data_IF_626592904836
#
_entry.id   IF_626592904836
#
_cell.length_a   1.000
_cell.length_b   1.000
_cell.length_c   1.000
_cell.angle_alpha   90.00
_cell.angle_beta   90.00
_cell.angle_gamma   90.00
#
_symmetry.space_group_name_H-M   'P 1'
#
loop_
_entity.id
_entity.type
_entity.pdbx_description
1 polymer ?
#
# COMPACT_ATOMS: atom_id res chain seq x y z
N UNK A 1 -16.20 -53.09 19.93
CA UNK A 1 -17.36 -54.16 19.38
C UNK A 1 -18.17 -53.64 18.58
N UNK A 2 -18.22 -54.90 17.54
CA UNK A 2 -18.43 -54.42 15.67
C UNK A 2 -19.36 -52.97 15.70
N UNK A 3 -18.98 -53.16 14.22
CA UNK A 3 -18.67 -54.02 12.82
C UNK A 3 -18.63 -52.86 11.50
N UNK A 4 -17.86 -53.47 10.74
CA UNK A 4 -18.14 -52.65 9.55
C UNK A 4 -18.16 -54.04 8.52
N UNK A 5 -19.11 -54.11 7.90
CA UNK A 5 -19.37 -54.42 5.92
C UNK A 5 -19.88 -53.26 5.68
N UNK A 6 -19.16 -52.65 4.18
CA UNK A 6 -19.12 -53.36 2.94
C UNK A 6 -20.61 -53.76 2.10
N UNK A 7 -20.39 -52.91 1.05
CA UNK A 7 -20.31 -53.91 0.02
C UNK A 7 -21.71 -54.55 -0.68
N UNK A 8 -22.06 -54.06 -2.00
CA UNK A 8 -22.85 -55.44 -3.00
C UNK A 8 -23.49 -54.46 -3.40
N UNK A 9 -23.41 -53.85 -4.93
CA UNK A 9 -23.67 -54.95 -5.91
C UNK A 9 -24.43 -55.75 -6.50
N UNK A 10 -24.84 -55.68 -7.91
CA UNK A 10 -25.57 -56.44 -8.76
C UNK A 10 -27.23 -56.38 -8.36
N UNK A 11 -27.93 -57.00 -9.13
CA UNK A 11 -28.07 -57.33 -10.81
C UNK A 11 -29.65 -57.12 -10.65
N UNK A 12 -30.08 -57.38 -12.61
CA UNK A 12 -30.82 -58.55 -13.12
C UNK A 12 -32.14 -57.69 -12.68
N UNK A 13 -33.04 -57.91 -14.00
CA UNK A 13 -34.24 -58.51 -14.10
C UNK A 13 -35.50 -57.79 -14.43
N UNK A 14 -36.65 -57.78 -14.98
CA UNK A 14 -36.86 -58.14 -16.04
C UNK A 14 -38.14 -57.81 -16.29
N UNK A 15 -38.61 -58.00 -17.89
CA UNK A 15 -39.88 -58.07 -18.78
C UNK A 15 -41.23 -57.24 -18.20
N UNK A 16 -41.93 -56.89 -19.34
CA UNK A 16 -42.56 -58.37 -20.38
C UNK A 16 -42.88 -57.07 -21.87
N UNK A 17 -42.31 -57.89 -22.70
CA UNK A 17 -43.06 -58.62 -23.88
C UNK A 17 -44.80 -58.17 -23.77
N UNK A 18 -44.16 -57.17 -25.72
CA UNK A 18 -45.57 -57.86 -26.19
C UNK A 18 -44.91 -57.51 -28.13
N UNK A 19 -44.82 -57.60 -28.86
CA UNK A 19 -45.65 -58.97 -29.19
C UNK A 19 -45.71 -58.38 -30.75
N UNK A 20 -44.82 -59.61 -31.48
CA UNK A 20 -45.95 -59.56 -32.94
C UNK A 20 -45.22 -58.39 -33.84
N UNK A 21 -44.73 -58.57 -35.15
CA UNK A 21 -44.98 -59.16 -36.46
C UNK A 21 -43.87 -59.02 -37.22
N UNK A 22 -43.38 -60.17 -38.07
CA UNK A 22 -42.11 -60.26 -39.01
C UNK A 22 -42.42 -59.82 -39.96
N UNK A 23 -41.50 -59.01 -40.83
CA UNK A 23 -41.19 -58.40 -42.34
C UNK A 23 -40.20 -59.12 -42.39
N UNK A 24 -39.85 -59.77 -43.53
CA UNK A 24 -38.30 -60.04 -43.76
C UNK A 24 -37.84 -59.56 -44.94
N UNK A 25 -36.57 -58.85 -44.22
CA UNK A 25 -36.32 -57.66 -45.02
C UNK A 25 -35.03 -58.25 -46.21
N UNK A 26 -35.08 -58.66 -47.01
CA UNK A 26 -34.43 -59.17 -48.35
C UNK A 26 -33.26 -58.68 -48.14
N UNK A 27 -32.01 -59.18 -48.09
CA UNK A 27 -30.24 -58.76 -48.47
C UNK A 27 -30.92 -58.04 -49.98
N UNK A 28 -31.14 -56.88 -49.86
CA UNK A 28 -30.64 -56.39 -51.14
C UNK A 28 -28.67 -55.75 -50.83
N UNK A 29 -27.92 -57.15 -51.37
CA UNK A 29 -26.63 -56.50 -51.52
C UNK A 29 -26.78 -55.69 -52.91
N UNK A 30 -26.97 -54.45 -52.08
CA UNK A 30 -26.65 -53.20 -53.56
C UNK A 30 -25.33 -52.39 -53.54
N UNK A 31 -24.86 -53.16 -54.18
CA UNK A 31 -23.10 -52.75 -54.63
C UNK A 31 -23.16 -51.43 -55.10
N UNK A 32 -22.80 -50.77 -54.52
CA UNK A 32 -22.91 -49.04 -54.22
C UNK A 32 -21.89 -49.19 -55.20
N UNK A 33 -22.43 -48.58 -56.53
CA UNK A 33 -21.68 -48.13 -57.72
C UNK A 33 -21.43 -46.61 -57.78
N UNK A 34 -19.80 -46.51 -57.35
CA UNK A 34 -19.39 -45.41 -56.74
C UNK A 34 -19.67 -44.68 -57.89
N UNK A 35 -20.47 -43.58 -57.60
CA UNK A 35 -20.56 -42.53 -58.40
C UNK A 35 -19.41 -41.63 -58.60
N UNK A 36 -19.21 -41.28 -59.63
CA UNK A 36 -17.70 -39.99 -60.00
C UNK A 36 -17.87 -38.74 -59.54
N UNK A 37 -19.24 -38.33 -58.63
CA UNK A 37 -19.21 -37.34 -58.00
C UNK A 37 -19.28 -37.13 -56.73
N UNK A 38 -19.01 -38.49 -56.07
CA UNK A 38 -18.91 -38.71 -54.55
C UNK A 38 -17.56 -38.27 -54.24
N UNK A 39 -16.82 -38.16 -54.66
CA UNK A 39 -15.35 -37.26 -54.62
C UNK A 39 -15.48 -35.88 -54.42
N UNK A 40 -16.13 -35.55 -55.28
CA UNK A 40 -16.37 -34.15 -55.65
C UNK A 40 -17.15 -33.70 -54.37
N UNK A 41 -18.01 -34.23 -53.66
CA UNK A 41 -18.83 -33.82 -52.85
C UNK A 41 -18.74 -33.90 -51.56
N UNK A 42 -17.45 -35.03 -50.98
CA UNK A 42 -16.77 -35.20 -50.04
C UNK A 42 -15.71 -34.05 -49.69
N UNK A 43 -15.41 -33.50 -50.95
CA UNK A 43 -14.38 -32.48 -51.01
C UNK A 43 -15.10 -31.06 -50.77
N UNK A 44 -16.48 -30.91 -51.03
CA UNK A 44 -17.21 -29.57 -50.87
C UNK A 44 -17.49 -29.32 -49.43
N UNK A 45 -17.84 -30.44 -48.71
CA UNK A 45 -18.31 -30.78 -47.62
C UNK A 45 -17.33 -30.86 -46.70
N UNK A 46 -15.93 -31.43 -46.61
CA UNK A 46 -15.45 -30.90 -46.04
C UNK A 46 -14.38 -29.66 -46.19
N UNK A 47 -14.09 -28.96 -47.52
CA UNK A 47 -13.84 -27.59 -47.08
C UNK A 47 -15.23 -26.60 -46.06
N UNK A 48 -16.60 -27.09 -46.55
CA UNK A 48 -17.57 -26.17 -46.17
C UNK A 48 -17.47 -26.03 -44.10
N UNK A 49 -17.25 -27.64 -44.16
CA UNK A 49 -17.09 -28.41 -42.35
C UNK A 49 -15.70 -27.15 -41.97
N UNK A 50 -14.82 -26.86 -42.71
CA UNK A 50 -13.04 -26.16 -42.13
C UNK A 50 -13.90 -25.05 -42.06
N UNK A 51 -14.33 -24.15 -42.76
CA UNK A 51 -14.72 -22.87 -42.95
C UNK A 51 -15.77 -22.47 -41.74
N UNK A 52 -17.16 -23.59 -41.41
CA UNK A 52 -17.07 -23.25 -40.14
C UNK A 52 -16.52 -23.56 -38.81
N UNK A 53 -15.70 -24.38 -38.63
CA UNK A 53 -14.46 -24.37 -37.62
C UNK A 53 -13.64 -22.78 -37.49
N UNK A 54 -13.30 -22.67 -38.87
CA UNK A 54 -12.76 -21.11 -38.64
C UNK A 54 -13.59 -20.05 -38.24
N UNK A 55 -14.75 -19.95 -38.74
CA UNK A 55 -15.53 -18.85 -38.09
C UNK A 55 -15.76 -19.16 -36.75
N UNK A 56 -16.03 -20.23 -36.44
CA UNK A 56 -16.82 -20.22 -34.75
C UNK A 56 -15.44 -19.98 -34.37
N UNK A 57 -13.99 -20.48 -34.19
CA UNK A 57 -12.76 -20.17 -33.70
C UNK A 57 -12.49 -18.49 -33.61
N UNK A 58 -12.55 -17.94 -34.71
CA UNK A 58 -12.65 -16.61 -35.10
C UNK A 58 -13.76 -15.55 -34.23
N UNK A 59 -14.75 -16.02 -33.82
CA UNK A 59 -15.80 -15.67 -33.22
C UNK A 59 -15.59 -15.84 -31.16
N UNK A 60 -14.98 -17.27 -31.38
CA UNK A 60 -14.52 -17.67 -29.56
C UNK A 60 -13.32 -16.50 -29.97
N UNK A 61 -12.80 -16.22 -30.66
CA UNK A 61 -10.97 -15.56 -30.57
C UNK A 61 -11.83 -14.01 -29.96
N UNK A 62 -12.98 -13.35 -30.80
CA UNK A 62 -13.35 -11.97 -31.08
C UNK A 62 -14.14 -12.23 -29.53
N UNK A 63 -14.67 -13.08 -29.12
CA UNK A 63 -15.44 -13.27 -27.57
C UNK A 63 -14.32 -13.08 -26.37
N UNK A 64 -13.21 -13.91 -26.09
CA UNK A 64 -12.90 -13.69 -25.02
C UNK A 64 -11.42 -12.45 -25.19
N UNK A 65 -11.50 -12.13 -26.98
CA UNK A 65 -10.29 -10.72 -26.29
C UNK A 65 -10.94 -9.30 -26.65
N UNK A 66 -12.54 -9.74 -26.66
CA UNK A 66 -13.48 -8.66 -26.31
C UNK A 66 -13.24 -7.98 -24.48
N UNK A 67 -12.64 -8.17 -24.00
CA UNK A 67 -12.57 -7.70 -22.47
C UNK A 67 -12.15 -6.19 -22.64
N UNK A 68 -12.51 -5.08 -22.54
CA UNK A 68 -12.49 -4.11 -22.83
C UNK A 68 -11.96 -3.51 -20.87
N UNK A 69 -10.39 -3.19 -21.35
CA UNK A 69 -9.55 -3.03 -19.63
C UNK A 69 -10.52 -1.81 -19.57
N UNK A 70 -10.82 -2.08 -18.63
CA UNK A 70 -12.21 -0.85 -18.22
C UNK A 70 -10.52 0.05 -18.12
N UNK A 71 -10.97 1.64 -18.13
CA UNK A 71 -9.99 2.48 -17.22
C UNK A 71 -9.25 2.35 -16.08
N UNK A 72 -8.22 2.16 -16.93
CA UNK A 72 -6.94 2.36 -15.88
C UNK A 72 -6.89 2.75 -14.42
N UNK A 73 -6.49 1.92 -13.00
CA UNK A 73 -7.50 1.74 -11.80
C UNK A 73 -6.70 3.79 -11.41
N UNK A 74 -7.87 4.60 -10.74
CA UNK A 74 -7.53 6.02 -10.60
C UNK A 74 -6.59 5.54 -9.65
N UNK A 75 -5.06 6.56 -9.42
CA UNK A 75 -4.55 6.20 -8.70
C UNK A 75 -5.24 6.58 -7.06
N UNK A 76 -5.79 7.47 -6.93
CA UNK A 76 -6.57 7.63 -5.29
C UNK A 76 -7.95 8.16 -5.96
N UNK A 77 -8.78 8.56 -5.12
CA UNK A 77 -10.16 9.19 -5.17
C UNK A 77 -9.61 10.78 -5.46
N UNK A 78 -8.35 11.34 -4.92
CA UNK A 78 -8.91 12.77 -4.70
C UNK A 78 -7.46 13.11 -5.18
N UNK A 79 -7.67 14.57 -6.03
CA UNK A 79 -6.01 14.90 -6.46
C UNK A 79 -6.42 16.60 -5.85
N UNK A 80 -5.03 16.79 -5.48
CA UNK A 80 -5.36 18.41 -5.56
C UNK A 80 -6.05 18.96 -6.94
N UNK A 81 -6.18 20.55 -6.82
CA UNK A 81 -6.52 21.18 -8.34
C UNK A 81 -5.13 22.08 -8.44
N UNK A 82 -4.85 22.31 -8.08
CA UNK A 82 -3.72 23.47 -7.95
C UNK A 82 -2.00 22.83 -7.59
N UNK A 83 -1.03 22.86 -8.57
CA UNK A 83 0.15 22.38 -8.06
C UNK A 83 1.35 23.06 -7.06
N UNK A 84 2.27 22.88 -6.87
CA UNK A 84 3.37 23.81 -6.05
C UNK A 84 2.87 23.72 -4.45
N UNK A 85 3.38 25.12 -3.93
CA UNK A 85 3.11 25.50 -2.68
C UNK A 85 1.73 25.06 -2.23
N UNK A 86 0.74 25.59 -3.14
CA UNK A 86 -0.91 25.80 -3.26
C UNK A 86 -1.46 24.45 -3.17
N UNK A 87 -0.98 23.50 -4.31
CA UNK A 87 -1.27 22.09 -4.12
C UNK A 87 -0.90 21.12 -3.08
N UNK A 88 0.67 21.50 -2.55
CA UNK A 88 0.75 21.10 -1.37
C UNK A 88 -0.23 21.53 -0.08
N UNK A 89 -0.31 22.49 0.43
CA UNK A 89 -1.50 22.85 1.28
C UNK A 89 -3.01 21.56 1.35
N UNK A 90 -3.66 22.00 -0.01
CA UNK A 90 -4.40 21.33 -0.31
C UNK A 90 -4.39 20.37 0.21
N UNK A 91 -2.91 19.11 0.25
CA UNK A 91 -3.12 17.88 -0.07
C UNK A 91 -2.77 18.18 1.88
N UNK A 92 -2.04 18.95 2.46
CA UNK A 92 -2.24 19.36 4.03
C UNK A 92 -3.28 19.16 4.80
N UNK A 93 -4.35 19.74 3.90
CA UNK A 93 -6.02 20.03 4.49
C UNK A 93 -6.76 18.74 4.00
N UNK A 94 -6.42 17.85 2.97
CA UNK A 94 -7.16 16.84 2.67
C UNK A 94 -7.00 15.67 3.64
N UNK A 95 -5.46 15.53 3.86
CA UNK A 95 -5.02 14.12 5.02
C UNK A 95 -5.06 14.46 6.04
N UNK A 96 -4.87 15.51 7.07
CA UNK A 96 -4.77 15.64 8.34
C UNK A 96 -5.94 15.43 8.83
N UNK A 97 -7.08 15.85 8.56
CA UNK A 97 -8.18 15.77 8.95
C UNK A 97 -8.95 14.13 9.62
N UNK A 98 -8.18 12.77 8.62
CA UNK A 98 -8.46 11.44 8.56
C UNK A 98 -7.62 11.14 9.57
N UNK A 99 -6.12 11.47 10.25
CA UNK A 99 -5.78 11.26 11.54
C UNK A 99 -6.36 11.82 12.67
N UNK A 100 -6.29 10.71 13.76
CA UNK A 100 -7.12 10.54 14.94
C UNK A 100 -6.29 9.84 15.60
N UNK A 101 -5.75 11.18 17.10
CA UNK A 101 -5.42 10.61 18.26
C UNK A 101 -6.53 9.23 19.24
N UNK A 102 -7.90 9.89 18.87
CA UNK A 102 -9.08 9.66 19.58
C UNK A 102 -9.87 9.39 18.60
N UNK A 103 -11.14 8.83 18.89
CA UNK A 103 -12.46 9.18 18.40
C UNK A 103 -13.10 10.31 18.21
N UNK A 104 -13.07 11.01 19.08
CA UNK A 104 -13.22 12.86 18.74
C UNK A 104 -12.45 13.57 18.72
N UNK A 105 -11.10 13.10 18.64
CA UNK A 105 -9.75 13.89 18.80
C UNK A 105 -8.48 14.13 17.46
N UNK A 106 -8.59 14.65 16.43
CA UNK A 106 -7.70 14.70 15.59
C UNK A 106 -6.53 15.16 16.29
N UNK A 107 -5.51 14.15 15.31
CA UNK A 107 -3.87 13.93 15.62
C UNK A 107 -3.31 15.19 16.09
N UNK A 108 -3.23 15.73 14.93
CA UNK A 108 -2.84 17.06 14.26
C UNK A 108 -3.15 17.75 13.29
N UNK A 109 -2.51 18.86 13.35
CA UNK A 109 -2.75 19.85 11.61
C UNK A 109 -1.15 19.67 10.90
N UNK A 110 -1.90 19.68 9.90
CA UNK A 110 -0.37 19.94 8.86
C UNK A 110 -0.66 21.30 8.44
N UNK A 111 0.77 21.68 8.34
CA UNK A 111 1.33 23.51 7.70
C UNK A 111 2.23 22.88 6.61
N UNK A 112 2.15 23.82 5.69
CA UNK A 112 3.54 24.14 4.72
C UNK A 112 4.40 24.63 4.87
N UNK A 113 5.50 24.67 5.03
CA UNK A 113 6.66 25.07 5.28
C UNK A 113 7.43 25.69 4.12
N UNK A 114 7.50 26.81 4.25
CA UNK A 114 8.22 27.63 2.68
C UNK A 114 9.66 27.71 2.65
N UNK A 115 10.24 26.59 2.47
CA UNK A 115 11.61 26.87 1.94
C UNK A 115 11.90 27.72 0.64
N UNK A 116 12.14 29.09 0.66
CA UNK A 116 12.39 29.53 -0.45
C UNK A 116 13.47 29.28 -1.24
N UNK A 117 14.27 29.10 -2.26
CA UNK A 117 15.55 29.28 -2.36
C UNK A 117 16.83 29.80 -2.32
N UNK A 118 15.84 31.39 -2.52
CA UNK A 118 16.37 32.21 -1.53
C UNK A 118 16.33 32.64 0.00
N UNK A 119 16.01 31.37 0.30
CA UNK A 119 15.46 31.84 1.92
C UNK A 119 16.67 31.33 2.64
N UNK A 120 16.69 31.54 4.29
CA UNK A 120 17.29 30.94 5.12
C UNK A 120 17.30 30.13 5.92
N UNK A 121 16.12 29.16 5.37
CA UNK A 121 16.00 27.60 5.20
C UNK A 121 16.73 26.76 4.96
N UNK A 122 17.69 26.18 5.44
CA UNK A 122 18.46 24.99 4.41
C UNK A 122 18.38 23.04 5.05
N UNK A 123 18.09 22.53 4.50
CA UNK A 123 17.75 21.06 5.15
C UNK A 123 18.89 20.56 4.76
N UNK A 124 19.63 19.76 6.17
CA UNK A 124 21.00 19.46 5.98
C UNK A 124 20.56 18.25 6.36
N UNK A 125 21.34 16.80 5.65
CA UNK A 125 21.76 15.55 6.37
C UNK A 125 22.77 15.21 6.91
N UNK A 126 23.12 14.84 8.82
CA UNK A 126 24.30 14.10 8.80
C UNK A 126 24.65 12.56 8.16
N UNK A 127 25.92 12.71 7.67
CA UNK A 127 26.18 11.43 7.60
C UNK A 127 26.76 10.65 8.59
N UNK A 128 25.96 9.71 8.74
CA UNK A 128 26.42 8.93 10.15
C UNK A 128 27.96 8.11 10.63
N UNK A 129 28.65 8.21 8.99
CA UNK A 129 29.99 7.78 9.39
C UNK A 129 31.03 8.11 9.56
N UNK A 130 31.05 9.93 8.60
CA UNK A 130 32.10 10.70 9.02
C UNK A 130 31.46 12.13 9.89
N UNK A 131 30.38 12.15 9.77
CA UNK A 131 29.50 13.49 10.92
C UNK A 131 29.25 14.64 10.05
N UNK A 132 29.84 14.69 8.78
CA UNK A 132 29.56 15.31 7.94
C UNK A 132 27.92 15.86 7.60
N UNK A 133 27.86 17.57 7.38
CA UNK A 133 26.29 17.67 6.72
C UNK A 133 26.47 18.00 5.55
N UNK A 134 25.71 16.95 4.73
CA UNK A 134 25.13 17.65 3.20
C UNK A 134 23.40 17.36 3.22
N UNK A 135 23.34 18.59 2.41
CA UNK A 135 22.06 19.36 1.67
C UNK A 135 21.10 18.34 1.05
N UNK A 136 19.52 18.58 1.37
CA UNK A 136 19.43 17.38 0.27
C UNK A 136 19.26 18.24 -0.88
N UNK A 137 19.52 17.38 -1.94
CA UNK A 137 19.39 17.45 -3.49
C UNK A 137 18.17 17.64 -4.16
N UNK A 138 17.73 18.71 -5.10
CA UNK A 138 16.74 18.79 -5.46
C UNK A 138 15.34 19.50 -4.65
N UNK A 139 14.34 20.15 -5.10
CA UNK A 139 12.99 20.67 -4.47
C UNK A 139 12.70 19.73 -3.23
N UNK A 140 12.32 20.36 -2.25
CA UNK A 140 11.91 19.82 -0.45
C UNK A 140 10.56 20.36 -0.74
N UNK A 141 9.92 19.34 -0.25
CA UNK A 141 8.46 20.03 0.16
C UNK A 141 8.50 19.55 1.54
N UNK A 142 8.03 20.85 3.05
CA UNK A 142 8.49 20.41 3.95
C UNK A 142 6.94 20.67 4.74
N UNK A 143 6.45 19.38 5.57
CA UNK A 143 5.64 19.53 6.29
C UNK A 143 5.74 19.48 7.87
N UNK A 144 4.88 20.86 8.20
CA UNK A 144 5.03 20.84 9.88
C UNK A 144 3.67 19.72 10.46
N UNK A 145 4.06 19.01 11.26
CA UNK A 145 3.01 17.97 11.06
C UNK A 145 2.37 18.83 12.92
N UNK A 146 1.94 19.27 13.31
CA UNK A 146 1.57 20.17 14.63
C UNK A 146 0.10 19.53 15.48
N UNK A 147 0.53 19.17 16.51
CA UNK A 147 -0.59 18.15 17.57
C UNK A 147 -1.03 19.54 17.73
N UNK A 148 -1.86 19.43 18.21
CA UNK A 148 -3.33 20.27 18.63
C UNK A 148 -3.46 21.22 20.06
N UNK A 149 -2.12 20.43 21.16
CA UNK A 149 -1.69 20.94 22.45
C UNK A 149 -0.92 21.73 22.11
N UNK A 150 -0.70 22.40 23.41
CA UNK A 150 0.69 23.37 23.60
C UNK A 150 1.50 22.97 23.53
N UNK A 151 2.71 24.11 22.47
CA UNK A 151 3.62 23.50 21.68
C UNK A 151 4.27 22.87 20.85
N UNK A 152 2.65 22.87 20.45
CA UNK A 152 2.78 21.72 19.15
C UNK A 152 2.56 19.90 19.61
N UNK A 153 2.62 19.75 20.80
CA UNK A 153 2.38 18.53 21.00
C UNK A 153 1.00 18.19 20.87
N UNK A 154 0.75 17.00 21.04
CA UNK A 154 -0.11 16.04 20.77
C UNK A 154 -1.05 15.87 22.22
N UNK A 155 -2.01 16.56 22.20
CA UNK A 155 -2.68 16.68 23.22
C UNK A 155 -3.72 15.76 24.32
N UNK A 156 -4.20 14.57 22.93
CA UNK A 156 -4.49 13.74 23.13
C UNK A 156 -3.71 12.28 23.71
N UNK A 157 -4.71 11.13 24.76
CA UNK A 157 -3.88 9.72 24.50
C UNK A 157 -2.59 9.71 25.25
N UNK A 158 -1.94 8.86 25.35
CA UNK A 158 -1.01 8.15 25.88
C UNK A 158 -0.20 8.28 24.61
N UNK A 159 1.40 8.50 24.96
CA UNK A 159 2.48 8.31 23.58
C UNK A 159 2.98 6.96 23.55
N UNK A 160 2.89 6.95 22.54
CA UNK A 160 3.36 4.97 22.63
C UNK A 160 3.99 4.77 20.83
N UNK A 161 4.75 3.54 20.51
CA UNK A 161 5.15 3.48 19.70
C UNK A 161 3.81 3.25 18.18
N UNK A 162 2.55 2.74 18.63
CA UNK A 162 1.71 2.46 17.73
C UNK A 162 0.77 4.27 17.52
N UNK A 163 1.23 5.34 18.27
CA UNK A 163 1.14 6.61 17.92
C UNK A 163 1.96 7.41 17.09
N UNK A 164 3.48 6.64 17.68
CA UNK A 164 4.83 7.27 16.43
C UNK A 164 4.30 6.72 15.06
N UNK A 165 3.95 5.18 14.70
CA UNK A 165 3.72 4.22 13.95
C UNK A 165 2.88 5.06 12.97
N UNK A 166 1.48 5.44 13.32
CA UNK A 166 0.54 6.54 12.90
C UNK A 166 0.85 8.14 12.07
N UNK A 167 1.56 8.67 13.06
CA UNK A 167 2.23 9.95 12.74
C UNK A 167 3.11 9.57 11.31
N UNK A 168 3.70 7.81 11.31
CA UNK A 168 4.95 7.90 10.22
C UNK A 168 4.50 7.80 8.97
N UNK A 169 2.75 7.37 9.16
CA UNK A 169 2.03 6.45 7.95
C UNK A 169 1.16 8.36 7.23
N UNK A 170 0.96 8.71 8.56
CA UNK A 170 0.48 9.99 7.88
C UNK A 170 1.44 10.87 7.05
N UNK A 171 3.03 11.03 7.51
CA UNK A 171 4.18 11.75 6.53
C UNK A 171 4.23 10.78 5.78
N UNK A 172 4.16 9.91 5.42
CA UNK A 172 3.84 8.30 3.97
C UNK A 172 2.68 9.23 3.38
N UNK A 173 1.81 9.15 3.65
CA UNK A 173 0.51 9.53 2.44
C UNK A 173 0.74 10.99 2.20
N UNK A 174 0.85 11.71 3.33
CA UNK A 174 1.89 13.20 2.49
C UNK A 174 2.52 12.72 1.45
N UNK A 175 3.48 12.22 1.30
CA UNK A 175 4.94 12.42 0.43
C UNK A 175 4.14 11.69 -0.80
N UNK A 176 3.69 10.51 -0.88
CA UNK A 176 3.10 10.10 -1.46
C UNK A 176 1.97 10.77 -2.66
N UNK A 177 0.81 11.49 -2.33
CA UNK A 177 0.43 12.22 -2.57
C UNK A 177 1.44 13.34 -3.17
N UNK A 178 2.06 14.19 -2.53
CA UNK A 178 3.43 15.31 -3.20
C UNK A 178 4.10 14.84 -4.14
N UNK A 179 4.55 13.21 -3.64
CA UNK A 179 5.48 13.12 -5.29
C UNK A 179 4.37 12.53 -6.55
N UNK A 180 3.05 12.15 -5.99
CA UNK A 180 2.23 11.92 -7.59
C UNK A 180 1.74 13.27 -7.92
N UNK A 181 1.32 14.30 -7.17
CA UNK A 181 0.46 15.29 -7.90
C UNK A 181 1.50 17.02 -7.62
N UNK A 182 2.57 17.08 -6.89
CA UNK A 182 3.82 17.98 -7.54
C UNK A 182 4.75 17.73 -7.81
N UNK A 183 4.59 18.52 -9.48
CA UNK A 183 5.47 18.30 -10.30
C UNK A 183 7.04 18.82 -9.20
N UNK A 184 7.79 18.17 -9.84
CA UNK A 184 9.76 18.52 -9.64
C UNK A 184 9.98 18.51 -8.00
N UNK A 185 9.25 17.83 -7.30
CA UNK A 185 9.68 18.15 -5.74
C UNK A 185 10.63 16.14 -5.75
N UNK A 186 11.40 16.49 -5.23
CA UNK A 186 12.90 15.34 -4.83
C UNK A 186 12.56 14.89 -3.77
N UNK A 187 12.19 15.45 -2.40
CA UNK A 187 12.37 15.08 -1.15
C UNK A 187 10.85 16.02 -0.64
N UNK A 188 10.46 14.99 0.31
CA UNK A 188 9.49 15.50 1.18
C UNK A 188 9.56 15.46 2.82
N UNK A 189 9.93 16.60 3.62
CA UNK A 189 10.31 16.40 5.16
C UNK A 189 9.20 16.35 5.62
N UNK A 190 8.45 15.40 6.83
CA UNK A 190 7.62 15.84 7.54
C UNK A 190 8.28 15.78 9.31
N UNK A 191 7.96 17.19 9.65
CA UNK A 191 8.32 17.60 10.84
C UNK A 191 7.20 16.94 12.11
N UNK A 192 7.62 16.38 12.75
CA UNK A 192 6.59 15.73 13.54
C UNK A 192 6.51 16.11 14.95
N UNK A 193 5.23 16.43 16.01
CA UNK A 193 4.74 16.36 16.69
C UNK A 193 6.19 16.57 18.53
N UNK A 194 6.68 17.49 18.82
CA UNK A 194 7.82 16.79 19.70
C UNK A 194 6.89 16.04 20.78
N UNK A 195 7.99 14.55 21.25
CA UNK A 195 7.86 13.44 22.05
C UNK A 195 8.83 13.78 23.02
N UNK A 196 8.77 12.54 23.62
CA UNK A 196 9.57 12.04 25.02
C UNK A 196 9.88 10.32 24.56
N UNK A 197 11.19 10.15 24.76
CA UNK A 197 11.17 8.50 25.56
C UNK A 197 11.26 8.54 26.72
N UNK A 198 10.20 7.28 27.30
CA UNK A 198 10.75 7.18 28.58
C UNK A 198 11.02 5.79 29.01
N UNK A 199 12.77 5.41 29.26
CA UNK A 199 13.80 4.56 29.80
C UNK A 199 13.67 3.93 31.07
N UNK A 200 13.21 2.78 31.16
CA UNK A 200 13.13 2.21 32.45
C UNK A 200 14.50 2.05 32.39
N UNK A 201 15.45 2.26 33.59
CA UNK A 201 16.90 2.29 33.77
C UNK A 201 16.85 1.03 34.42
N UNK A 202 17.45 -0.56 33.59
CA UNK A 202 17.61 -1.52 34.32
C UNK A 202 18.86 -1.30 35.81
N UNK A 203 18.00 -1.32 36.67
CA UNK A 203 19.61 -0.77 38.27
C UNK A 203 20.83 -1.66 37.74
N UNK A 204 21.28 -0.12 37.76
CA UNK A 204 22.73 -0.58 38.38
C UNK A 204 22.93 -1.65 39.56
N UNK A 205 23.76 -2.92 39.22
CA UNK A 205 23.57 -3.36 40.13
C UNK A 205 24.22 -3.70 41.13
N UNK A 206 23.98 -3.09 42.33
CA UNK A 206 24.33 -2.52 43.58
C UNK A 206 24.75 -3.47 44.01
N UNK A 207 25.27 -4.26 45.04
CA UNK A 207 25.25 -4.72 45.92
C UNK A 207 24.11 -4.67 47.44
N UNK A 208 23.57 -3.68 47.11
CA UNK A 208 22.42 -3.53 48.17
C UNK A 208 20.90 -3.49 47.84
N UNK A 209 20.02 -4.70 48.52
CA UNK A 209 18.65 -4.58 47.53
C UNK A 209 18.26 -3.36 47.54
N UNK A 210 17.81 -3.22 46.36
CA UNK A 210 16.29 -1.85 46.07
C UNK A 210 15.24 -2.29 47.03
N UNK A 211 15.39 -0.78 47.43
CA UNK A 211 14.10 -0.81 48.38
C UNK A 211 12.83 -1.10 47.48
N UNK A 212 11.59 -1.74 47.79
CA UNK A 212 10.37 -1.86 47.26
C UNK A 212 9.78 -0.26 46.60
N UNK A 213 9.89 -0.10 45.23
CA UNK A 213 9.21 0.83 44.39
C UNK A 213 9.98 1.79 43.91
N UNK A 214 11.54 1.64 44.00
CA UNK A 214 12.45 2.80 43.16
C UNK A 214 12.78 2.32 41.81
N UNK A 215 11.94 2.56 40.50
CA UNK A 215 12.40 2.51 39.11
C UNK A 215 12.88 4.16 38.88
N UNK A 216 13.49 4.70 38.44
CA UNK A 216 13.64 5.54 37.92
C UNK A 216 13.39 5.92 36.20
N UNK A 217 12.56 5.86 35.59
CA UNK A 217 12.10 6.72 34.94
C UNK A 217 12.89 7.48 34.16
N UNK A 218 13.58 7.72 33.61
CA UNK A 218 14.36 8.72 33.19
C UNK A 218 13.43 9.41 31.60
N UNK A 219 12.99 10.35 31.56
CA UNK A 219 12.31 10.90 30.41
C UNK A 219 12.93 12.02 29.52
N UNK A 220 13.26 11.86 27.64
CA UNK A 220 14.10 12.70 27.55
C UNK A 220 13.29 13.00 26.29
N UNK A 221 13.59 14.46 25.84
CA UNK A 221 12.90 15.11 24.91
C UNK A 221 13.21 14.29 23.48
N UNK A 222 12.41 14.05 22.35
CA UNK A 222 12.62 13.78 21.37
C UNK A 222 11.87 14.52 20.32
N UNK A 223 12.29 14.92 19.89
CA UNK A 223 12.32 16.09 18.15
C UNK A 223 12.47 14.87 17.24
N UNK A 224 11.52 14.63 15.97
CA UNK A 224 11.45 13.93 15.31
C UNK A 224 11.30 14.21 13.92
N UNK A 225 11.95 13.90 12.61
CA UNK A 225 11.17 13.99 11.64
C UNK A 225 11.47 12.96 10.63
N UNK A 226 10.25 12.85 9.48
CA UNK A 226 10.86 11.89 8.18
C UNK A 226 10.57 12.17 7.30
N UNK A 227 11.67 12.26 6.39
CA UNK A 227 12.01 12.37 5.25
C UNK A 227 12.19 11.27 4.05
N UNK A 228 11.30 11.09 3.29
CA UNK A 228 11.30 10.73 1.90
C UNK A 228 11.82 11.26 0.42
N UNK A 229 12.67 10.42 -0.25
CA UNK A 229 13.15 10.39 -1.56
C UNK A 229 12.10 10.42 -2.10
N UNK A 230 11.80 11.23 -3.89
CA UNK A 230 11.03 10.17 -4.32
C UNK A 230 11.42 9.25 -5.10
N UNK A 231 13.14 9.13 -5.20
CA UNK A 231 13.63 7.87 -5.60
C UNK A 231 13.01 6.42 -4.73
N UNK A 232 13.08 6.91 -3.65
CA UNK A 232 12.79 5.54 -2.24
C UNK A 232 11.15 4.77 -2.57
N UNK A 233 10.32 6.05 -3.06
CA UNK A 233 8.67 5.60 -3.22
C UNK A 233 8.13 5.55 -4.52
N UNK A 234 9.44 4.87 -5.49
CA UNK A 234 9.02 5.02 -6.95
C UNK A 234 8.22 3.96 -7.53
N UNK A 235 8.04 2.62 -6.46
CA UNK A 235 7.59 1.69 -6.68
C UNK A 235 6.21 2.03 -6.25
N UNK A 236 5.90 2.54 -5.08
CA UNK A 236 4.35 2.63 -4.74
C UNK A 236 3.90 3.92 -5.49
N UNK A 237 4.58 4.56 -5.81
CA UNK A 237 3.74 6.15 -6.75
C UNK A 237 3.19 5.03 -8.23
N UNK A 238 3.85 3.67 -8.66
CA UNK A 238 3.21 3.47 -10.01
C UNK A 238 2.03 2.73 -9.73
N UNK A 239 1.97 2.15 -8.24
CA UNK A 239 -0.01 1.66 -8.33
C UNK A 239 -1.06 2.49 -7.37
N UNK A 240 -2.20 2.23 -7.56
CA UNK A 240 -2.86 2.90 -6.43
C UNK A 240 -2.49 3.40 -5.44
N UNK A 241 -2.86 4.17 -4.33
CA UNK A 241 -2.73 4.36 -3.05
C UNK A 241 -3.28 3.45 -2.11
N UNK A 242 -4.42 2.91 -2.58
CA UNK A 242 -5.16 1.69 -1.86
C UNK A 242 -4.36 0.37 -1.92
N UNK A 243 -2.94 0.49 -3.19
CA UNK A 243 -2.48 -0.77 -3.10
C UNK A 243 -1.48 -0.85 -1.67
N UNK A 244 -1.13 0.63 -1.49
CA UNK A 244 0.33 0.82 -0.57
C UNK A 244 -0.46 1.14 1.19
N UNK A 245 -1.57 2.05 0.71
CA UNK A 245 -2.39 2.38 2.37
C UNK A 245 -4.01 2.25 2.02
N UNK A 246 -4.22 0.65 2.16
CA UNK A 246 -5.58 0.40 1.80
C UNK A 246 -6.58 0.98 2.76
N UNK A 247 -6.13 1.52 4.40
CA UNK A 247 -7.09 1.90 4.68
C UNK A 247 -7.58 3.32 4.48
N UNK A 248 -8.68 3.70 3.74
CA UNK A 248 -9.44 5.24 3.67
C UNK A 248 -9.65 6.13 4.37
N UNK A 249 -9.75 5.26 5.70
CA UNK A 249 -9.84 5.92 7.16
C UNK A 249 -8.42 5.02 8.19
N UNK A 250 -7.37 6.16 8.31
CA UNK A 250 -6.68 5.84 8.89
C UNK A 250 -7.07 4.52 10.34
N UNK A 251 -6.49 3.62 11.03
CA UNK A 251 -6.77 3.45 12.11
C UNK A 251 -5.95 4.65 13.39
N UNK A 252 -6.92 4.20 14.66
CA UNK A 252 -6.16 4.95 15.59
C UNK A 252 -5.30 4.45 16.10
N UNK A 253 -4.36 5.02 17.03
CA UNK A 253 -3.29 4.53 17.76
C UNK A 253 -2.91 3.01 18.33
N UNK A 254 -4.64 2.62 18.73
CA UNK A 254 -4.78 1.29 19.54
C UNK A 254 -5.45 0.33 18.69
N UNK A 255 -5.43 1.04 18.10
CA UNK A 255 -5.25 -0.77 16.24
C UNK A 255 -4.37 -0.33 15.30
N UNK A 256 -3.26 0.63 15.42
CA UNK A 256 -2.46 0.74 14.89
C UNK A 256 -1.51 -0.79 14.16
N UNK A 257 -1.27 -1.38 15.63
CA UNK A 257 -0.23 -2.55 15.37
C UNK A 257 -1.21 -3.50 14.69
N UNK A 258 -2.36 -4.04 14.75
CA UNK A 258 -2.97 -4.56 14.31
C UNK A 258 -4.08 -4.24 12.70
N UNK A 259 -3.31 -3.30 11.68
CA UNK A 259 -3.89 -3.15 10.72
C UNK A 259 -2.80 -3.29 9.69
N UNK A 260 -3.31 -3.82 8.48
CA UNK A 260 -2.94 -4.85 7.81
C UNK A 260 -1.88 -3.84 6.91
N UNK A 261 -1.78 -2.60 6.82
CA UNK A 261 -0.58 -1.69 6.66
C UNK A 261 0.23 -1.34 7.39
N UNK A 262 0.45 -1.80 8.99
CA UNK A 262 0.90 -1.64 9.62
C UNK A 262 3.02 -1.77 9.45
N UNK A 263 2.68 -3.25 9.11
CA UNK A 263 4.24 -3.68 8.83
C UNK A 263 4.68 -2.98 7.49
N UNK A 264 3.82 -2.58 6.27
CA UNK A 264 4.22 -2.03 5.62
C UNK A 264 5.22 -1.19 5.70
N UNK A 265 4.09 0.05 6.39
CA UNK A 265 4.38 1.55 7.21
C UNK A 265 5.97 1.69 7.71
N UNK A 266 6.02 0.62 9.02
CA UNK A 266 7.09 0.59 9.90
C UNK A 266 7.82 0.19 9.13
N UNK A 267 8.20 -0.77 8.00
CA UNK A 267 9.67 -1.18 7.16
C UNK A 267 9.90 0.05 6.52
N UNK A 268 8.92 0.68 5.28
CA UNK A 268 9.11 1.86 4.47
C UNK A 268 9.54 2.71 4.68
N UNK A 269 9.35 3.44 6.19
CA UNK A 269 9.68 4.19 7.17
C UNK A 269 10.99 4.31 8.23
N UNK A 270 11.48 3.28 8.34
CA UNK A 270 12.05 2.90 9.25
C UNK A 270 14.06 3.63 8.81
N UNK A 271 14.11 3.61 7.69
CA UNK A 271 15.16 4.39 7.30
C UNK A 271 14.40 6.07 6.72
N UNK A 272 13.60 6.48 7.51
CA UNK A 272 12.97 7.36 6.68
C UNK A 272 13.11 8.57 8.02
N UNK A 273 13.52 7.74 9.56
CA UNK A 273 13.26 8.45 10.56
C UNK A 273 14.75 9.21 10.76
N UNK A 274 14.48 10.60 11.30
CA UNK A 274 15.39 11.40 11.68
C UNK A 274 15.37 11.98 12.79
N UNK A 275 16.57 12.17 14.01
CA UNK A 275 16.03 13.61 14.82
C UNK A 275 16.43 14.91 14.32
N UNK A 276 15.88 15.31 14.58
CA UNK A 276 15.98 16.77 14.30
C UNK A 276 16.26 17.68 14.93
N UNK A 277 16.92 19.13 14.58
CA UNK A 277 17.96 19.83 15.59
C UNK A 277 18.01 21.10 14.71
N UNK A 278 17.57 22.21 15.04
CA UNK A 278 17.47 23.69 14.19
C UNK A 278 19.04 24.30 15.10
N UNK A 279 19.59 24.52 14.13
CA UNK A 279 20.99 25.46 14.68
C UNK A 279 21.14 26.59 13.54
N UNK A 280 21.66 27.71 14.24
CA UNK A 280 21.84 28.55 13.41
C UNK A 280 23.13 28.79 12.97
N UNK A 281 23.69 28.89 11.26
CA UNK A 281 24.13 28.84 11.12
C UNK A 281 25.34 30.14 11.13
N UNK A 282 26.46 30.70 10.69
CA UNK A 282 27.88 31.78 11.18
C UNK A 282 27.11 32.65 10.27
N UNK A 283 26.20 32.90 9.44
CA UNK A 283 25.09 34.37 8.78
C UNK A 283 24.04 34.32 9.00
N UNK A 284 23.92 34.06 10.63
CA UNK A 284 22.70 34.01 11.14
C UNK A 284 21.46 33.12 10.11
N UNK A 285 21.43 32.35 9.00
CA UNK A 285 20.71 31.30 8.90
C UNK A 285 20.39 30.12 9.42
N UNK A 286 18.98 30.05 10.00
CA UNK A 286 18.62 28.86 10.77
C UNK A 286 18.43 27.57 9.78
N UNK A 287 19.17 26.66 9.61
CA UNK A 287 19.47 24.65 9.72
C UNK A 287 18.98 24.04 10.16
N UNK A 288 18.06 23.20 9.41
CA UNK A 288 17.41 22.04 10.15
C UNK A 288 18.28 20.72 9.77
N UNK A 289 18.80 20.73 11.10
CA UNK A 289 19.50 19.22 10.75
C UNK A 289 19.35 18.16 11.27
N UNK A 290 19.01 16.84 10.57
CA UNK A 290 18.47 15.74 10.20
C UNK A 290 19.85 14.55 10.61
N UNK A 291 19.82 13.92 12.11
CA UNK A 291 20.69 12.81 12.28
C UNK A 291 19.77 11.54 11.69
N UNK A 292 20.13 10.93 11.21
CA UNK A 292 19.27 8.90 10.87
C UNK A 292 19.24 8.89 12.25
N UNK A 293 18.59 7.82 12.50
CA UNK A 293 18.15 7.05 13.56
C UNK A 293 18.34 5.63 13.05
N UNK A 294 18.78 4.76 13.81
CA UNK A 294 19.01 3.49 13.55
C UNK A 294 17.33 3.29 13.42
N UNK A 295 17.80 2.01 12.09
CA UNK A 295 16.05 1.30 11.99
C UNK A 295 15.53 0.58 13.00
N UNK A 296 14.14 1.19 13.25
CA UNK A 296 13.11 0.90 14.21
C UNK A 296 12.20 -0.49 13.90
#
# INVERSE_FOLDING_TARGET
>A
MSDRPQIVRANDAAEPLSGVVGVSRGHYRRERESSPHSRKFVVVTLALVAVAIAAIVGAILILVGGGHAGPPPQWSAWSPSQGGIAGERQIADEVAPFYRATPATQLAVVTVQNVSSTGTEQVAVRDPNNGTLAGLTGTTAIYNVCGLGTNCAIAAGTPSSSRLLLLRREALELSLYTFKYIGNISNVVAILPPGHTSTSNPQKLTPNPPAPGTSTTTTAPLDLAVVFQRASLKSFLGQPLRATLPEQVPPLPSQMDSAPEAELVSVVTSQALFKQQLVQAQDGTSVLVLDPLPPQ
#
